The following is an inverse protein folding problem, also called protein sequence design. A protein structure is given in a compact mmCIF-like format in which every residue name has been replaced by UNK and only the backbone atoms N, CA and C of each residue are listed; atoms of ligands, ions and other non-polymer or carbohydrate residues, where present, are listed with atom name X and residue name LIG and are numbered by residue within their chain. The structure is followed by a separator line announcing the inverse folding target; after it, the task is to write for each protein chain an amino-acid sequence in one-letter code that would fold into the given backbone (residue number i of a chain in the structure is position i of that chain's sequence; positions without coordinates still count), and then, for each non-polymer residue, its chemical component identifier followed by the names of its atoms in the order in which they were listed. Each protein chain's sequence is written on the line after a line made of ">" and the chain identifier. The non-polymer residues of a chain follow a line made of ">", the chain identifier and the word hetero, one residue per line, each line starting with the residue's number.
data_IF_081007498338
#
_entry.id   IF_081007498338
#
_cell.length_a   1.000
_cell.length_b   1.000
_cell.length_c   1.000
_cell.angle_alpha   90.00
_cell.angle_beta   90.00
_cell.angle_gamma   90.00
#
_symmetry.space_group_name_H-M   'P 1'
#
loop_
_entity.id
_entity.type
_entity.pdbx_description
1 polymer ?
#
# COMPACT_ATOMS: atom_id res chain seq x y z
N UNK A 1 1.37 20.90 -27.84
CA UNK A 1 3.20 20.79 -27.47
C UNK A 1 3.60 19.59 -26.87
N UNK A 2 4.16 18.80 -27.51
CA UNK A 2 4.39 17.38 -26.89
C UNK A 2 5.55 17.27 -25.96
N UNK A 3 5.67 16.60 -24.77
CA UNK A 3 6.44 16.83 -23.90
C UNK A 3 7.00 15.25 -24.12
N UNK A 4 8.04 15.30 -24.83
CA UNK A 4 9.00 14.01 -24.60
C UNK A 4 9.23 13.63 -23.25
N UNK A 5 8.62 12.05 -23.27
CA UNK A 5 9.13 11.59 -21.97
C UNK A 5 10.68 10.83 -22.46
N UNK A 6 11.61 11.27 -21.78
CA UNK A 6 12.94 10.77 -20.96
C UNK A 6 12.77 9.64 -20.45
N UNK A 7 12.44 8.02 -20.70
CA UNK A 7 12.87 6.91 -20.59
C UNK A 7 14.49 7.00 -20.24
N UNK A 8 14.38 7.39 -19.09
CA UNK A 8 15.63 6.36 -18.43
C UNK A 8 15.98 5.68 -18.88
N UNK A 9 16.75 4.97 -19.83
CA UNK A 9 17.31 3.61 -19.96
C UNK A 9 18.88 3.62 -19.34
N UNK A 10 18.25 2.64 -17.66
CA UNK A 10 19.61 2.90 -17.21
C UNK A 10 20.38 1.57 -18.30
N UNK A 11 21.60 2.04 -18.68
CA UNK A 11 22.63 1.31 -18.92
C UNK A 11 22.56 -0.13 -18.19
N UNK A 12 22.45 -1.38 -18.90
CA UNK A 12 22.80 -2.31 -18.31
C UNK A 12 24.43 -2.62 -18.62
N UNK A 13 25.04 -1.65 -18.22
CA UNK A 13 26.58 -1.94 -17.31
C UNK A 13 26.47 -3.18 -16.99
N UNK A 14 27.84 -3.96 -17.40
CA UNK A 14 28.53 -5.06 -17.03
C UNK A 14 29.35 -4.40 -15.43
N UNK A 15 27.89 -4.42 -14.46
CA UNK A 15 28.54 -3.96 -13.24
C UNK A 15 28.77 -5.23 -12.36
N UNK A 16 30.21 -5.15 -12.16
CA UNK A 16 30.94 -5.99 -11.59
C UNK A 16 30.02 -6.41 -10.20
N UNK A 17 29.07 -7.27 -10.02
CA UNK A 17 28.28 -6.85 -8.38
C UNK A 17 29.25 -8.08 -7.50
N UNK A 18 30.03 -7.34 -6.60
CA UNK A 18 31.27 -7.93 -5.71
C UNK A 18 30.62 -8.85 -4.97
N UNK A 19 29.08 -8.61 -4.17
CA UNK A 19 28.24 -9.23 -3.46
C UNK A 19 27.16 -10.92 -4.47
N UNK A 20 27.29 -10.85 -5.37
CA UNK A 20 27.03 -11.38 -6.49
C UNK A 20 25.12 -11.21 -7.01
N UNK A 21 24.52 -11.76 -7.87
CA UNK A 21 23.56 -10.93 -8.04
C UNK A 21 22.59 -12.08 -7.79
N UNK A 22 21.12 -11.16 -7.61
CA UNK A 22 20.13 -11.76 -6.94
C UNK A 22 19.63 -12.64 -7.81
N UNK A 23 19.47 -14.06 -7.76
CA UNK A 23 19.00 -14.89 -8.71
C UNK A 23 17.43 -15.13 -8.63
N UNK A 24 16.61 -15.02 -7.54
CA UNK A 24 14.97 -15.02 -7.23
C UNK A 24 14.85 -14.41 -6.08
N UNK A 25 13.66 -13.60 -6.13
CA UNK A 25 12.62 -13.05 -5.23
C UNK A 25 11.81 -13.59 -4.89
N UNK A 26 11.17 -14.22 -3.72
CA UNK A 26 10.24 -15.02 -3.18
C UNK A 26 9.53 -13.50 -2.40
N UNK A 27 8.04 -13.61 -2.59
CA UNK A 27 6.96 -13.20 -1.93
C UNK A 27 6.30 -13.98 -0.82
N UNK A 28 6.18 -14.05 0.31
CA UNK A 28 5.35 -15.33 1.08
C UNK A 28 4.44 -13.86 1.88
N UNK A 29 2.95 -13.74 1.60
CA UNK A 29 2.25 -12.47 1.77
C UNK A 29 1.22 -13.33 2.95
N UNK A 30 1.19 -13.37 3.94
CA UNK A 30 0.37 -13.60 5.16
C UNK A 30 -0.78 -12.37 5.40
N UNK A 31 -2.02 -13.85 6.10
CA UNK A 31 -3.22 -12.76 6.12
C UNK A 31 -3.29 -12.55 7.51
N UNK A 32 -4.04 -11.15 8.02
CA UNK A 32 -4.07 -11.07 9.16
C UNK A 32 -5.06 -11.78 10.21
N UNK A 33 -5.91 -12.64 8.81
CA UNK A 33 -6.79 -13.74 10.03
C UNK A 33 -5.71 -15.14 9.79
N UNK A 34 -4.88 -15.33 9.31
CA UNK A 34 -3.78 -16.71 9.62
C UNK A 34 -3.26 -16.75 10.96
N UNK A 35 -3.86 -16.45 11.88
CA UNK A 35 -3.16 -16.36 13.48
C UNK A 35 -4.07 -17.66 13.73
N UNK A 36 -3.63 -19.26 14.24
CA UNK A 36 -4.44 -19.94 15.04
C UNK A 36 -5.05 -19.72 16.23
N UNK A 37 -4.92 -18.25 16.59
CA UNK A 37 -6.09 -17.39 18.00
C UNK A 37 -7.57 -17.38 17.06
N UNK A 38 -7.89 -17.12 16.00
CA UNK A 38 -9.03 -16.62 15.38
C UNK A 38 -9.54 -18.14 15.15
N UNK A 39 -9.04 -19.25 15.31
CA UNK A 39 -10.16 -20.56 15.10
C UNK A 39 -10.64 -21.34 16.58
N UNK A 40 -10.68 -20.50 17.18
CA UNK A 40 -11.01 -20.66 18.75
C UNK A 40 -12.13 -20.51 19.52
N UNK A 41 -12.81 -19.29 18.66
CA UNK A 41 -14.05 -18.69 19.09
C UNK A 41 -15.26 -19.15 18.62
N UNK A 42 -16.43 -20.03 19.23
CA UNK A 42 -17.19 -20.30 18.32
C UNK A 42 -18.27 -19.57 18.20
N UNK A 43 -18.82 -18.52 19.17
CA UNK A 43 -19.90 -17.76 19.48
C UNK A 43 -19.79 -16.30 18.41
N UNK A 44 -18.98 -16.27 17.98
CA UNK A 44 -18.92 -15.00 16.62
C UNK A 44 -18.32 -15.12 15.34
N UNK A 45 -18.03 -16.83 14.99
CA UNK A 45 -17.16 -17.04 14.16
C UNK A 45 -18.09 -16.47 12.72
N UNK A 46 -19.44 -16.10 12.48
CA UNK A 46 -19.73 -15.56 11.66
C UNK A 46 -19.34 -14.10 11.42
N UNK A 47 -18.60 -13.16 12.44
CA UNK A 47 -18.26 -11.93 12.01
C UNK A 47 -16.82 -12.41 11.26
N UNK A 48 -15.93 -13.04 12.22
CA UNK A 48 -14.88 -13.83 12.11
C UNK A 48 -14.68 -14.11 10.35
N UNK A 49 -15.82 -14.71 9.75
CA UNK A 49 -16.15 -14.94 8.48
C UNK A 49 -16.00 -13.97 7.32
N UNK A 50 -16.85 -12.88 7.63
CA UNK A 50 -17.80 -11.86 7.25
C UNK A 50 -16.17 -10.98 7.37
N UNK A 51 -15.47 -10.49 8.36
CA UNK A 51 -13.88 -10.12 8.20
C UNK A 51 -12.94 -10.32 7.34
N UNK A 52 -13.14 -11.87 7.07
CA UNK A 52 -12.15 -12.94 6.26
C UNK A 52 -12.77 -12.75 4.95
N UNK A 53 -13.92 -12.23 4.95
CA UNK A 53 -14.43 -12.27 3.50
C UNK A 53 -14.35 -10.73 2.83
N UNK A 54 -14.72 -9.75 4.27
CA UNK A 54 -14.32 -8.36 3.43
C UNK A 54 -12.88 -7.59 3.60
N UNK A 55 -11.49 -8.44 3.84
CA UNK A 55 -10.30 -8.16 3.89
C UNK A 55 -9.90 -9.01 2.71
N UNK A 56 -9.69 -8.11 1.23
CA UNK A 56 -8.65 -9.26 0.57
C UNK A 56 -7.13 -9.04 0.19
N UNK A 57 -6.24 -10.00 0.43
CA UNK A 57 -5.09 -9.82 0.65
C UNK A 57 -4.15 -8.67 -0.63
N UNK A 58 -3.11 -8.47 0.07
CA UNK A 58 -2.50 -7.73 -0.79
C UNK A 58 -1.73 -8.44 -2.04
N UNK A 59 -1.85 -8.14 -2.94
CA UNK A 59 -1.87 -8.89 -4.13
C UNK A 59 0.38 -8.71 -4.27
N UNK A 60 0.75 -9.76 -4.35
CA UNK A 60 1.78 -10.20 -4.63
C UNK A 60 2.66 -9.04 -5.91
N UNK A 61 2.08 -8.58 -6.65
CA UNK A 61 2.37 -7.49 -7.47
C UNK A 61 2.73 -5.83 -6.70
N UNK A 62 1.82 -5.92 -5.98
CA UNK A 62 1.79 -4.49 -5.13
C UNK A 62 3.16 -4.44 -4.15
N UNK A 63 3.82 -5.95 -3.71
CA UNK A 63 5.12 -6.69 -2.88
C UNK A 63 5.98 -5.94 -3.59
N UNK A 64 5.85 -6.78 -4.55
CA UNK A 64 7.39 -6.13 -5.30
C UNK A 64 7.26 -4.84 -6.22
N UNK A 65 6.37 -4.12 -6.42
CA UNK A 65 6.89 -2.80 -7.29
C UNK A 65 7.41 -2.07 -5.75
N UNK A 66 7.07 -2.71 -4.81
CA UNK A 66 8.01 -1.73 -3.32
C UNK A 66 9.10 -1.73 -3.18
N UNK A 67 10.07 -2.76 -3.81
CA UNK A 67 11.07 -3.50 -3.46
C UNK A 67 12.12 -2.34 -4.60
N UNK A 68 13.26 -2.05 -4.12
CA UNK A 68 13.83 -1.56 -4.55
C UNK A 68 15.05 -2.22 -5.51
N UNK A 69 14.90 -3.57 -5.85
CA UNK A 69 15.56 -4.11 -6.32
C UNK A 69 15.00 -5.15 -6.77
N UNK A 70 15.51 -5.87 -8.01
CA UNK A 70 14.84 -6.81 -8.98
C UNK A 70 15.85 -7.83 -9.48
N UNK A 71 14.78 -9.14 -9.94
CA UNK A 71 15.55 -10.77 -10.05
C UNK A 71 16.91 -10.12 -11.00
N UNK A 72 17.65 -10.47 -10.83
CA UNK A 72 18.91 -9.93 -11.81
C UNK A 72 19.84 -8.77 -11.46
N UNK A 73 19.66 -8.04 -10.61
CA UNK A 73 20.07 -6.63 -9.79
C UNK A 73 21.40 -7.43 -9.14
N UNK A 74 22.08 -6.46 -8.79
CA UNK A 74 23.32 -6.78 -7.96
C UNK A 74 22.73 -6.72 -6.68
N UNK A 75 23.01 -8.07 -6.13
CA UNK A 75 23.19 -7.64 -4.63
C UNK A 75 23.44 -6.80 -3.74
N UNK A 76 22.44 -5.53 -2.80
CA UNK A 76 22.90 -4.71 -2.22
C UNK A 76 21.90 -4.84 -0.18
N UNK A 77 22.64 -5.01 0.91
CA UNK A 77 21.54 -5.32 1.77
C UNK A 77 21.10 -4.17 2.21
N UNK A 78 21.88 -2.59 1.51
CA UNK A 78 21.11 -1.74 2.03
C UNK A 78 19.62 -1.59 1.49
N UNK A 79 19.63 -1.91 -0.21
CA UNK A 79 18.30 -1.84 -0.46
C UNK A 79 17.70 -3.12 -0.05
N UNK A 80 17.88 -4.02 0.28
CA UNK A 80 17.03 -4.46 1.32
C UNK A 80 16.22 -4.34 2.35
N UNK A 81 17.21 -3.59 3.59
CA UNK A 81 16.61 -3.00 4.34
C UNK A 81 15.61 -1.51 4.34
N UNK A 82 16.22 -1.22 3.24
CA UNK A 82 14.93 0.29 2.87
C UNK A 82 13.92 -0.44 2.18
N UNK A 83 13.61 -1.54 1.17
CA UNK A 83 12.81 -2.10 0.55
C UNK A 83 11.95 -2.28 1.94
N UNK A 84 12.12 -3.10 2.83
CA UNK A 84 11.48 -3.52 4.43
C UNK A 84 10.88 -2.27 4.83
N UNK A 85 11.27 -1.18 4.85
CA UNK A 85 11.40 -0.36 5.33
C UNK A 85 9.99 0.71 4.48
N UNK A 86 10.25 0.42 3.35
CA UNK A 86 9.28 1.60 2.80
C UNK A 86 7.48 0.28 2.20
N UNK A 87 7.46 -1.26 2.92
CA UNK A 87 6.93 -1.94 2.93
C UNK A 87 5.83 -1.47 4.53
N UNK A 88 6.53 -1.69 5.17
CA UNK A 88 6.31 -1.19 6.68
C UNK A 88 5.46 0.23 7.19
N UNK A 89 6.23 1.07 5.76
CA UNK A 89 5.51 2.45 5.85
C UNK A 89 4.15 2.23 5.34
N UNK A 90 3.81 1.29 4.43
CA UNK A 90 2.52 1.22 3.86
C UNK A 90 1.25 0.93 4.95
N UNK A 91 -0.24 1.03 4.70
CA UNK A 91 -1.03 1.25 5.78
C UNK A 91 -1.62 0.40 5.76
N UNK A 92 -1.72 -0.70 5.17
CA UNK A 92 -1.89 -2.34 4.78
C UNK A 92 -0.87 -3.44 4.97
N UNK A 93 0.08 -3.25 5.22
CA UNK A 93 1.24 -4.20 5.94
C UNK A 93 1.25 -3.91 7.02
N UNK A 94 1.20 -4.99 7.92
CA UNK A 94 1.35 -4.46 9.78
C UNK A 94 2.66 -4.90 9.66
N UNK A 95 3.57 -5.72 9.26
CA UNK A 95 5.29 -6.31 9.24
C UNK A 95 5.52 -6.80 8.15
N UNK A 96 6.58 -6.93 7.28
CA UNK A 96 7.76 -6.59 6.68
C UNK A 96 8.75 -7.49 6.97
N UNK A 97 9.20 -8.54 6.44
CA UNK A 97 11.00 -8.61 6.77
C UNK A 97 11.64 -9.20 5.04
N UNK A 98 12.66 -8.72 5.45
CA UNK A 98 13.49 -9.06 3.62
C UNK A 98 14.90 -9.56 4.32
N UNK A 99 14.87 -10.88 3.74
CA UNK A 99 16.03 -11.05 4.25
C UNK A 99 16.77 -12.09 2.87
N UNK A 100 18.20 -12.48 2.86
CA UNK A 100 18.79 -12.84 1.82
C UNK A 100 19.56 -14.47 2.02
N UNK A 101 19.72 -15.65 0.91
CA UNK A 101 20.05 -16.51 0.61
C UNK A 101 20.88 -17.08 0.28
N UNK A 102 21.87 -16.77 0.70
CA UNK A 102 23.29 -17.10 -0.27
C UNK A 102 23.37 -18.42 -0.93
N UNK A 103 23.42 -18.53 -2.19
CA UNK A 103 23.48 -19.63 -3.02
C UNK A 103 24.52 -20.68 -3.13
N UNK A 104 24.65 -21.55 -3.27
CA UNK A 104 26.10 -22.42 -3.54
C UNK A 104 26.81 -21.66 -4.95
N UNK A 105 26.43 -22.11 -5.89
CA UNK A 105 26.51 -20.61 -7.54
C UNK A 105 26.89 -19.70 -7.03
N UNK A 106 27.36 -18.98 -6.12
CA UNK A 106 27.43 -17.37 -5.92
C UNK A 106 26.29 -16.22 -5.90
N UNK A 107 25.43 -16.65 -6.40
CA UNK A 107 23.95 -16.09 -6.44
C UNK A 107 23.16 -15.71 -5.03
N UNK A 108 21.94 -14.82 -5.25
CA UNK A 108 21.27 -14.78 -4.30
C UNK A 108 20.06 -14.88 -3.77
N UNK A 109 19.18 -15.68 -3.25
CA UNK A 109 17.82 -15.33 -3.27
C UNK A 109 17.31 -14.82 -2.27
N UNK A 110 16.66 -13.56 -2.44
CA UNK A 110 15.87 -12.71 -1.38
C UNK A 110 14.43 -13.21 -1.12
N UNK A 111 14.29 -13.42 0.26
CA UNK A 111 12.69 -14.25 0.90
C UNK A 111 12.53 -12.51 1.38
N UNK A 112 10.76 -12.59 1.08
CA UNK A 112 10.21 -11.57 1.13
C UNK A 112 8.85 -11.68 1.96
N UNK A 113 9.07 -11.23 3.48
CA UNK A 113 8.30 -12.19 4.25
C UNK A 113 6.90 -10.60 4.21
N UNK A 114 5.72 -10.84 4.48
CA UNK A 114 4.65 -9.75 4.38
C UNK A 114 3.50 -10.26 5.62
N UNK A 115 3.14 -9.38 6.52
CA UNK A 115 1.75 -9.37 7.15
C UNK A 115 1.44 -8.34 7.08
N UNK A 116 -0.35 -8.68 6.05
CA UNK A 116 -1.56 -7.53 5.86
C UNK A 116 -2.18 -6.94 7.42
N UNK A 117 -2.50 -6.05 7.58
CA UNK A 117 -3.09 -5.57 8.28
C UNK A 117 -4.97 -5.20 7.57
N UNK A 118 -5.40 -5.08 8.86
CA UNK A 118 -6.94 -4.55 7.91
C UNK A 118 -6.57 -3.32 7.67
N UNK A 119 -7.45 -2.59 6.35
CA UNK A 119 -7.23 -1.67 5.69
C UNK A 119 -8.34 -0.83 5.36
N UNK A 120 -9.33 -1.56 5.81
CA UNK A 120 -10.95 -0.22 6.13
C UNK A 120 -11.29 0.00 7.26
N UNK A 121 -11.07 1.32 7.25
CA UNK A 121 -11.18 1.78 8.25
C UNK A 121 -12.50 3.13 8.37
N UNK A 122 -13.34 3.19 9.52
CA UNK A 122 -14.90 4.16 9.69
C UNK A 122 -13.57 5.20 10.87
N UNK A 123 -13.37 6.17 10.50
CA UNK A 123 -13.26 7.50 11.07
C UNK A 123 -14.15 8.60 11.46
N UNK A 124 -14.23 9.10 12.83
CA UNK A 124 -14.55 10.40 13.06
C UNK A 124 -13.54 11.58 13.02
N UNK A 125 -14.22 12.63 11.65
CA UNK A 125 -13.93 13.83 11.88
C UNK A 125 -13.90 14.87 12.34
N UNK A 126 -12.92 15.46 12.87
CA UNK A 126 -13.06 16.34 14.11
C UNK A 126 -12.34 17.43 13.45
N UNK A 127 -12.95 18.99 13.65
CA UNK A 127 -12.10 19.92 13.36
C UNK A 127 -11.54 20.74 14.60
N UNK A 128 -10.43 21.21 14.55
CA UNK A 128 -9.22 21.79 15.61
C UNK A 128 -9.88 22.99 16.15
N UNK A 129 -10.46 22.77 17.26
CA UNK A 129 -10.60 23.63 18.35
C UNK A 129 -11.79 24.26 18.70
N UNK A 130 -13.12 22.82 18.14
CA UNK A 130 -14.31 22.24 18.29
C UNK A 130 -14.60 21.40 18.92
N UNK A 131 -14.91 21.28 19.92
CA UNK A 131 -15.41 20.30 21.10
C UNK A 131 -16.99 19.31 19.94
N UNK A 132 -16.56 18.39 19.26
CA UNK A 132 -17.58 17.37 18.80
C UNK A 132 -17.14 16.57 17.25
N UNK A 133 -18.32 15.81 17.21
CA UNK A 133 -18.37 15.09 15.67
C UNK A 133 -18.81 15.87 14.82
N UNK A 134 -17.66 16.26 13.89
CA UNK A 134 -18.11 17.33 13.15
C UNK A 134 -18.44 16.00 11.11
N UNK A 135 -18.18 15.08 11.56
CA UNK A 135 -18.25 14.22 10.50
C UNK A 135 -17.88 12.80 10.67
N UNK A 136 -17.96 11.74 9.58
CA UNK A 136 -17.41 10.12 9.58
C UNK A 136 -16.74 10.05 8.44
N UNK A 137 -15.64 9.55 7.84
CA UNK A 137 -15.57 8.72 6.95
C UNK A 137 -15.04 6.90 6.60
N UNK A 138 -15.79 7.00 5.56
CA UNK A 138 -15.56 5.84 5.25
C UNK A 138 -13.88 5.37 4.11
N UNK A 139 -13.10 4.54 4.86
CA UNK A 139 -11.91 4.61 3.78
C UNK A 139 -11.46 3.08 3.54
N UNK A 140 -11.32 2.58 2.58
CA UNK A 140 -10.32 1.86 2.02
C UNK A 140 -9.09 1.84 1.68
N UNK A 141 -7.88 1.63 2.10
CA UNK A 141 -6.52 2.06 1.68
C UNK A 141 -6.15 0.86 0.69
N UNK A 142 -6.44 -0.58 0.43
CA UNK A 142 -5.68 -1.58 -0.25
C UNK A 142 -7.46 -2.22 -1.14
N UNK A 143 -7.87 -1.33 -1.32
CA UNK A 143 -8.91 -1.03 -2.75
C UNK A 143 -8.28 -2.88 -3.59
N UNK A 144 -8.98 -4.11 -3.26
CA UNK A 144 -9.04 -5.32 -4.12
C UNK A 144 -7.45 -5.47 -3.99
N UNK A 145 -6.96 -5.43 -2.74
CA UNK A 145 -5.37 -5.94 -2.47
C UNK A 145 -4.15 -5.07 -3.89
N UNK A 146 -4.53 -4.05 -3.73
CA UNK A 146 -3.79 -3.25 -5.24
C UNK A 146 -3.11 -1.94 -4.37
N UNK A 147 -2.67 -1.56 -3.14
CA UNK A 147 -2.43 -0.27 -2.79
C UNK A 147 -3.46 0.78 -3.19
N UNK A 148 -4.08 0.95 -3.20
CA UNK A 148 -5.24 2.16 -4.28
C UNK A 148 -6.26 2.40 -2.71
N UNK A 149 -6.03 3.74 -2.36
CA UNK A 149 -6.97 4.53 -1.46
C UNK A 149 -8.18 4.77 -2.04
N UNK A 150 -9.52 4.56 -1.77
CA UNK A 150 -10.64 4.92 -1.50
C UNK A 150 -11.33 5.82 -0.77
N UNK A 151 -11.83 6.49 -0.62
CA UNK A 151 -12.93 7.33 0.97
C UNK A 151 -14.19 7.72 0.43
N UNK A 152 -15.10 7.97 1.33
CA UNK A 152 -16.20 8.29 1.48
C UNK A 152 -16.10 9.35 2.56
N UNK A 153 -16.98 10.20 2.58
CA UNK A 153 -17.03 10.97 3.79
C UNK A 153 -18.58 11.89 3.73
N UNK A 154 -18.57 12.42 4.68
CA UNK A 154 -19.66 13.38 5.07
C UNK A 154 -19.21 14.19 6.59
N UNK A 155 -19.16 15.40 6.31
CA UNK A 155 -18.56 16.38 7.09
C UNK A 155 -19.69 17.42 7.10
N UNK A 156 -19.78 18.16 8.30
CA UNK A 156 -20.48 19.39 8.70
C UNK A 156 -19.41 20.41 8.60
N UNK A 157 -20.13 21.44 7.90
CA UNK A 157 -18.90 23.14 7.69
C UNK A 157 -19.57 23.75 7.68
N UNK A 158 -19.72 25.32 8.79
CA UNK A 158 -20.56 26.08 9.00
C UNK A 158 -21.81 25.81 8.64
N UNK A 159 -22.28 24.80 9.81
CA UNK A 159 -23.93 24.59 9.40
C UNK A 159 -24.55 23.31 8.42
N UNK A 160 -23.48 23.67 6.97
CA UNK A 160 -23.85 22.82 6.08
C UNK A 160 -23.42 21.59 5.93
N UNK A 161 -23.67 20.37 5.31
CA UNK A 161 -23.53 19.19 5.12
C UNK A 161 -22.75 19.17 3.62
N UNK A 162 -21.38 18.86 3.77
CA UNK A 162 -20.86 18.32 2.64
C UNK A 162 -20.70 17.05 2.86
N UNK A 163 -20.57 16.24 0.90
CA UNK A 163 -20.51 14.68 0.93
C UNK A 163 -19.59 14.83 -0.23
N UNK A 164 -18.09 14.10 0.22
CA UNK A 164 -17.28 13.88 -0.83
C UNK A 164 -16.88 12.59 -0.50
N UNK A 165 -16.03 12.33 -1.76
CA UNK A 165 -15.14 11.19 -2.04
C UNK A 165 -13.76 11.33 -2.65
N UNK A 166 -12.55 10.64 -2.84
CA UNK A 166 -11.56 10.47 -3.40
C UNK A 166 -10.65 9.26 -3.24
N UNK A 167 -9.91 9.32 -4.48
CA UNK A 167 -9.09 7.89 -4.40
C UNK A 167 -8.04 8.63 -4.79
N UNK A 168 -7.41 7.74 -4.38
CA UNK A 168 -5.48 7.80 -4.15
C UNK A 168 -4.48 6.54 -4.67
N UNK A 169 -3.55 6.73 -5.35
CA UNK A 169 -2.26 5.72 -5.80
C UNK A 169 -1.45 6.78 -5.65
N UNK A 170 -0.34 5.45 -4.88
CA UNK A 170 1.18 5.69 -5.03
C UNK A 170 1.49 5.40 -5.93
N UNK A 171 1.45 4.57 -7.28
CA UNK A 171 2.41 4.60 -8.30
C UNK A 171 1.26 4.34 -9.05
N UNK A 172 1.09 5.96 -9.97
CA UNK A 172 0.15 5.98 -11.20
C UNK A 172 0.59 5.18 -12.51
N UNK A 173 0.14 5.09 -12.97
CA UNK A 173 0.88 3.55 -14.20
C UNK A 173 1.90 3.23 -13.98
N UNK A 174 2.04 2.57 -12.81
CA UNK A 174 3.28 1.60 -12.56
C UNK A 174 4.80 2.96 -13.09
N UNK A 175 4.56 4.06 -12.43
CA UNK A 175 5.75 4.85 -12.44
C UNK A 175 5.68 5.01 -10.68
N UNK A 176 6.21 5.47 -10.26
CA UNK A 176 6.67 6.29 -8.53
C UNK A 176 5.93 7.70 -8.22
N UNK A 177 5.05 8.11 -8.96
CA UNK A 177 4.39 9.14 -8.99
C UNK A 177 2.82 8.77 -7.81
N UNK A 178 2.87 9.90 -7.18
CA UNK A 178 1.37 9.78 -6.37
C UNK A 178 0.65 10.51 -7.25
N UNK A 179 -0.89 9.82 -6.70
CA UNK A 179 -2.13 10.64 -7.22
C UNK A 179 -3.30 10.77 -6.40
N UNK A 180 -3.85 11.27 -6.27
CA UNK A 180 -5.36 11.87 -5.68
C UNK A 180 -6.24 12.85 -6.62
N UNK A 181 -7.23 12.27 -6.15
CA UNK A 181 -8.64 12.65 -7.12
C UNK A 181 -9.70 13.00 -5.90
N UNK A 182 -10.31 14.14 -5.96
CA UNK A 182 -11.01 13.95 -5.04
C UNK A 182 -12.59 14.90 -5.70
N UNK A 183 -13.78 14.60 -5.16
CA UNK A 183 -15.05 15.11 -5.29
C UNK A 183 -15.54 15.19 -4.59
N UNK A 184 -16.11 16.51 -3.75
CA UNK A 184 -17.24 16.98 -3.18
C UNK A 184 -18.35 18.06 -3.38
N UNK A 185 -19.44 17.54 -3.25
CA UNK A 185 -20.86 18.44 -3.40
C UNK A 185 -20.74 18.98 -2.22
N UNK A 186 -20.67 20.31 -2.23
CA UNK A 186 -20.62 21.52 -1.70
C UNK A 186 -21.98 22.26 -1.66
N UNK A 187 -22.47 23.10 -0.26
CA UNK A 187 -23.84 23.82 -0.93
C UNK A 187 -23.61 24.77 -2.03
N UNK A 188 -22.52 25.42 -2.18
CA UNK A 188 -22.10 26.38 -3.61
C UNK A 188 -22.13 25.59 -4.26
N UNK A 189 -21.63 24.56 -5.01
CA UNK A 189 -21.70 23.51 -5.92
C UNK A 189 -20.75 22.10 -5.65
N UNK A 190 -20.23 22.02 -6.65
CA UNK A 190 -19.52 20.72 -7.15
C UNK A 190 -18.01 21.13 -7.12
N UNK A 191 -17.22 20.54 -5.87
CA UNK A 191 -15.81 21.14 -5.84
C UNK A 191 -14.84 19.64 -6.20
N UNK A 192 -14.00 20.37 -6.86
CA UNK A 192 -13.06 18.77 -7.77
C UNK A 192 -11.57 19.32 -7.13
N UNK A 193 -10.74 18.36 -6.54
CA UNK A 193 -9.31 18.64 -6.49
C UNK A 193 -8.38 17.72 -6.79
N UNK A 194 -7.02 17.77 -7.21
CA UNK A 194 -6.48 16.96 -7.84
C UNK A 194 -5.05 16.83 -7.48
N UNK A 195 -3.88 16.41 -7.11
CA UNK A 195 -3.18 16.69 -6.37
C UNK A 195 -2.20 15.08 -7.26
N UNK A 196 -0.94 15.53 -7.77
CA UNK A 196 0.39 14.85 -8.34
C UNK A 196 1.39 15.35 -7.43
N UNK A 197 2.33 14.47 -7.44
CA UNK A 197 3.46 14.25 -6.62
C UNK A 197 4.28 13.59 -7.09
#
# INVERSE_FOLDING_TARGET
>A
MAAALFARTLPAQDAECPDGRISQVFVDNRSVFDSEAGKRDSRFGWAFRLANRAHIRTREEVIRRELLFEEGSCYDPALLLDSERILRSTSFIADADVFAVRQPDGTTHVVVETRDEWSTRLEPQVESGEVGLRGLELREDNLMGRGQRVSAFIKERQGERVFGASFATRQLFGTHADAELSLARTPVGYAVQQRLA
#
